data_IF_744912067354
#
_entry.id   IF_744912067354
#
_cell.length_a   1.000
_cell.length_b   1.000
_cell.length_c   1.000
_cell.angle_alpha   90.00
_cell.angle_beta   90.00
_cell.angle_gamma   90.00
#
_symmetry.space_group_name_H-M   'P 1'
#
loop_
_entity.id
_entity.type
_entity.pdbx_description
1 polymer ?
#
# COMPACT_ATOMS: atom_id res chain seq x y z
N UNK A 1 17.02 40.46 9.87
CA UNK A 1 18.04 40.14 10.95
C UNK A 1 17.19 38.77 10.95
N UNK A 2 17.42 37.48 10.62
CA UNK A 2 15.91 36.19 11.08
C UNK A 2 16.46 35.36 11.84
N UNK A 3 15.68 36.37 13.06
CA UNK A 3 15.35 35.62 14.52
C UNK A 3 15.56 33.62 14.33
N UNK A 4 16.51 33.13 14.86
CA UNK A 4 16.48 31.93 15.45
C UNK A 4 15.96 30.40 15.16
N UNK A 5 15.95 29.68 14.00
CA UNK A 5 15.35 28.51 14.32
C UNK A 5 16.73 27.67 15.40
N UNK A 6 16.27 28.37 17.15
CA UNK A 6 17.01 27.99 17.52
C UNK A 6 16.32 25.86 18.26
N UNK A 7 17.22 25.00 18.61
CA UNK A 7 16.69 24.18 18.79
C UNK A 7 15.96 24.04 20.39
N UNK A 8 16.05 24.79 21.38
CA UNK A 8 15.61 24.63 22.22
C UNK A 8 14.02 25.73 22.23
N UNK A 9 13.94 26.46 21.08
CA UNK A 9 12.36 27.24 20.83
C UNK A 9 11.40 25.65 20.10
N UNK A 10 12.31 24.84 19.07
CA UNK A 10 11.06 23.96 18.79
C UNK A 10 10.89 22.53 19.75
N UNK A 11 11.80 22.92 20.87
CA UNK A 11 11.62 21.58 21.97
C UNK A 11 10.70 22.42 22.68
N UNK A 12 10.61 23.64 23.21
CA UNK A 12 9.83 23.91 24.07
C UNK A 12 8.04 23.92 23.10
N UNK A 13 7.94 23.80 22.05
CA UNK A 13 6.69 23.60 21.25
C UNK A 13 6.28 22.61 21.18
N UNK A 14 6.83 21.85 21.61
CA UNK A 14 6.68 19.86 21.59
C UNK A 14 5.19 19.51 22.51
N UNK A 15 4.27 18.86 22.33
CA UNK A 15 3.11 18.64 23.38
C UNK A 15 4.43 17.56 24.42
N UNK A 16 3.54 17.77 25.50
CA UNK A 16 4.56 17.24 26.80
C UNK A 16 4.54 15.94 26.93
N UNK A 17 4.18 14.94 26.08
CA UNK A 17 3.75 13.61 25.78
C UNK A 17 4.76 13.11 24.88
N UNK A 18 5.16 13.86 23.53
CA UNK A 18 6.18 13.94 22.72
C UNK A 18 7.69 14.26 23.44
N UNK A 19 7.67 15.35 24.09
CA UNK A 19 9.00 15.46 24.80
C UNK A 19 9.62 14.28 25.72
N UNK A 20 8.64 14.04 26.55
CA UNK A 20 8.32 12.92 27.58
C UNK A 20 9.15 11.08 26.72
N UNK A 21 8.40 11.06 25.43
CA UNK A 21 8.61 9.95 25.08
C UNK A 21 10.32 10.37 24.02
N UNK A 22 10.48 11.50 23.52
CA UNK A 22 11.76 11.53 23.26
C UNK A 22 12.69 11.40 24.34
N UNK A 23 13.03 12.07 25.33
CA UNK A 23 13.73 11.90 26.29
C UNK A 23 13.68 10.35 26.61
N UNK A 24 12.90 9.66 26.22
CA UNK A 24 13.04 7.85 26.68
C UNK A 24 13.68 7.52 25.57
N UNK A 25 13.65 7.68 24.46
CA UNK A 25 14.25 6.97 23.38
C UNK A 25 16.03 6.84 23.89
N UNK A 26 16.11 5.14 23.99
CA UNK A 26 18.00 5.29 23.54
C UNK A 26 18.18 5.20 22.04
N UNK A 27 19.55 5.16 22.17
CA UNK A 27 19.73 5.07 20.87
C UNK A 27 19.19 3.32 20.10
N UNK A 28 19.33 2.61 20.25
CA UNK A 28 18.91 1.21 19.76
C UNK A 28 17.38 1.53 19.86
N UNK A 29 16.63 2.39 20.71
CA UNK A 29 15.31 2.62 20.38
C UNK A 29 15.17 3.40 18.67
N UNK A 30 15.55 3.81 18.57
CA UNK A 30 16.13 5.17 17.58
C UNK A 30 16.34 4.14 16.47
N UNK A 31 17.16 3.49 16.03
CA UNK A 31 17.37 2.77 15.23
C UNK A 31 16.07 1.67 15.09
N UNK A 32 15.54 0.75 15.66
CA UNK A 32 14.35 0.11 16.04
C UNK A 32 13.34 0.95 14.76
N UNK A 33 13.14 2.20 15.57
CA UNK A 33 11.94 3.11 14.53
C UNK A 33 12.95 3.43 13.55
N UNK A 34 13.52 3.76 13.14
CA UNK A 34 14.50 3.74 11.69
C UNK A 34 13.70 2.58 10.58
N UNK A 35 14.16 1.47 11.39
CA UNK A 35 14.26 0.21 10.81
C UNK A 35 12.64 -0.42 10.50
N UNK A 36 11.70 0.07 11.41
CA UNK A 36 10.52 -0.07 11.52
C UNK A 36 9.48 0.87 10.54
N UNK A 37 9.62 2.14 10.36
CA UNK A 37 9.28 3.40 9.54
C UNK A 37 9.80 2.53 8.14
N UNK A 38 10.99 1.96 7.57
CA UNK A 38 11.40 1.41 6.27
C UNK A 38 11.04 0.24 5.75
N UNK A 39 10.20 -0.48 7.21
CA UNK A 39 9.87 -1.88 6.76
C UNK A 39 7.60 -1.69 6.71
N UNK A 40 7.34 -0.57 7.11
CA UNK A 40 5.93 -0.32 6.82
C UNK A 40 6.15 0.54 5.64
N UNK A 41 6.80 1.44 5.47
CA UNK A 41 6.93 2.31 4.09
C UNK A 41 6.68 0.96 2.67
N UNK A 42 7.77 0.16 2.73
CA UNK A 42 7.75 -0.98 1.91
C UNK A 42 6.14 -1.67 1.81
N UNK A 43 5.77 -2.01 2.99
CA UNK A 43 4.66 -2.57 3.35
C UNK A 43 4.13 -2.23 2.64
N UNK A 44 3.65 -0.71 3.07
CA UNK A 44 2.60 0.02 2.24
C UNK A 44 2.58 -0.30 0.48
N UNK A 45 3.84 0.09 0.31
CA UNK A 45 4.13 -0.28 -1.53
C UNK A 45 3.18 -1.87 -1.81
N UNK A 46 3.63 -2.35 -1.39
CA UNK A 46 3.73 -3.79 -1.57
C UNK A 46 2.38 -4.55 -1.32
N UNK A 47 1.33 -4.09 -0.10
CA UNK A 47 0.01 -4.14 0.06
C UNK A 47 -0.88 -3.62 -1.11
N UNK A 48 -0.46 -2.35 -1.81
CA UNK A 48 -1.17 -1.76 -2.81
C UNK A 48 -1.13 -2.64 -4.30
N UNK A 49 0.47 -3.36 -4.24
CA UNK A 49 0.55 -3.95 -5.52
C UNK A 49 0.02 -5.90 -5.32
N UNK A 50 -0.22 -5.98 -4.36
CA UNK A 50 -1.04 -7.15 -4.12
C UNK A 50 -2.45 -7.40 -3.93
N UNK A 51 -3.12 -6.14 -3.58
CA UNK A 51 -4.79 -5.78 -3.68
C UNK A 51 -5.09 -5.79 -5.33
N UNK A 52 -3.99 -4.96 -6.29
CA UNK A 52 -4.30 -5.34 -7.37
C UNK A 52 -3.87 -6.50 -8.35
N UNK A 53 -3.06 -7.49 -7.76
CA UNK A 53 -2.58 -8.57 -8.35
C UNK A 53 -3.70 -9.52 -8.34
N UNK A 54 -4.45 -9.54 -6.97
CA UNK A 54 -5.65 -10.80 -6.32
C UNK A 54 -6.98 -10.10 -7.15
N UNK A 55 -7.01 -8.79 -7.48
CA UNK A 55 -8.03 -8.18 -8.27
C UNK A 55 -8.08 -8.56 -10.09
N UNK A 56 -7.08 -8.69 -10.22
CA UNK A 56 -6.25 -9.29 -11.67
C UNK A 56 -6.35 -10.88 -12.07
N UNK A 57 -6.36 -11.54 -10.71
CA UNK A 57 -6.57 -12.94 -10.86
C UNK A 57 -7.80 -12.77 -10.77
N UNK A 58 -8.74 -12.18 -9.95
CA UNK A 58 -10.28 -12.93 -9.67
C UNK A 58 -11.07 -12.51 -11.22
N UNK A 59 -10.57 -11.30 -11.87
CA UNK A 59 -10.91 -10.75 -12.83
C UNK A 59 -10.94 -11.20 -13.73
N UNK A 60 -9.78 -11.48 -13.80
CA UNK A 60 -9.01 -12.89 -15.46
C UNK A 60 -9.62 -14.03 -15.31
N UNK A 61 -9.69 -14.79 -14.13
CA UNK A 61 -10.87 -16.07 -14.01
C UNK A 61 -12.07 -16.13 -14.24
N UNK A 62 -12.75 -14.77 -13.78
CA UNK A 62 -14.17 -14.73 -14.16
C UNK A 62 -14.28 -14.20 -15.91
N UNK A 63 -13.57 -13.50 -16.31
CA UNK A 63 -13.75 -12.48 -17.77
C UNK A 63 -13.39 -14.08 -18.25
N UNK A 64 -12.52 -14.79 -17.98
CA UNK A 64 -11.78 -15.96 -19.13
C UNK A 64 -13.20 -17.05 -19.14
N UNK A 65 -13.99 -16.97 -18.23
CA UNK A 65 -14.98 -18.21 -17.74
C UNK A 65 -16.26 -17.29 -18.97
N UNK A 66 -16.66 -16.24 -18.81
CA UNK A 66 -17.52 -15.68 -19.40
C UNK A 66 -17.04 -15.44 -21.17
N UNK A 67 -15.74 -15.35 -21.64
CA UNK A 67 -15.51 -15.37 -22.74
C UNK A 67 -15.59 -16.50 -23.42
N UNK A 68 -15.19 -17.59 -22.62
CA UNK A 68 -15.46 -19.06 -23.12
C UNK A 68 -16.97 -19.49 -23.11
N UNK A 69 -17.75 -18.93 -22.22
CA UNK A 69 -19.37 -19.29 -22.76
C UNK A 69 -19.71 -18.47 -23.96
N UNK A 70 -19.03 -17.35 -23.78
CA UNK A 70 -19.48 -16.42 -24.84
C UNK A 70 -18.98 -16.95 -26.43
N UNK A 71 -17.89 -17.26 -26.79
CA UNK A 71 -17.26 -18.38 -27.63
C UNK A 71 -17.92 -19.33 -28.07
N UNK A 72 -18.45 -20.39 -27.07
CA UNK A 72 -19.44 -21.72 -27.72
C UNK A 72 -20.56 -21.35 -28.08
N UNK A 73 -21.27 -19.79 -27.31
CA UNK A 73 -22.61 -19.92 -27.79
C UNK A 73 -22.39 -18.94 -29.50
N UNK A 74 -21.36 -17.95 -29.84
CA UNK A 74 -21.42 -17.66 -31.01
C UNK A 74 -20.74 -19.17 -31.99
N UNK A 75 -19.97 -20.11 -31.91
CA UNK A 75 -19.69 -21.30 -32.52
C UNK A 75 -21.24 -22.05 -32.97
N UNK A 76 -21.95 -21.92 -31.62
CA UNK A 76 -22.96 -22.47 -32.08
C UNK A 76 -24.21 -21.86 -33.28
N UNK A 77 -23.94 -20.53 -33.35
CA UNK A 77 -24.85 -20.04 -33.87
C UNK A 77 -24.39 -19.89 -35.60
N UNK A 78 -22.93 -19.87 -35.24
CA UNK A 78 -22.22 -19.73 -36.93
C UNK A 78 -22.78 -21.62 -37.27
N UNK A 79 -22.68 -22.67 -36.64
CA UNK A 79 -22.77 -23.85 -36.94
C UNK A 79 -24.31 -23.88 -37.05
N UNK A 80 -25.11 -23.58 -36.09
CA UNK A 80 -26.70 -23.56 -36.83
C UNK A 80 -27.26 -23.24 -37.62
N UNK A 81 -26.62 -21.88 -38.57
CA UNK A 81 -26.85 -20.92 -39.21
C UNK A 81 -26.76 -21.61 -40.31
N UNK A 82 -25.87 -22.67 -40.42
CA UNK A 82 -24.84 -23.51 -42.04
C UNK A 82 -25.69 -24.54 -42.28
N UNK A 83 -27.27 -24.82 -41.47
CA UNK A 83 -27.74 -25.52 -42.12
C UNK A 83 -29.04 -25.36 -42.20
#
# INVERSE_FOLDING_TARGET
MSEHNTPSAQWAELPSDTREFLQRLERDDIALLESGIELVRSSVTVGKFVRWLAISIAGGFLGALLLWEGAIKLAGWVKGAGR
#
